data_IF_872164399702
#
_entry.id   IF_872164399702
#
_cell.length_a   1.000
_cell.length_b   1.000
_cell.length_c   1.000
_cell.angle_alpha   90.00
_cell.angle_beta   90.00
_cell.angle_gamma   90.00
#
_symmetry.space_group_name_H-M   'P 1'
#
loop_
_entity.id
_entity.type
_entity.pdbx_description
1 polymer ?
#
# COMPACT_ATOMS: atom_id res chain seq x y z
N UNK A 1 4.84 23.28 6.89
CA UNK A 1 4.03 22.10 6.29
C UNK A 1 4.44 21.48 5.50
N UNK A 2 4.33 20.24 5.61
CA UNK A 2 4.98 19.29 4.86
C UNK A 2 4.55 18.89 3.45
N UNK A 3 4.94 19.50 2.26
CA UNK A 3 4.35 19.45 1.06
C UNK A 3 5.10 17.99 0.34
N UNK A 4 6.48 17.99 0.80
CA UNK A 4 6.77 16.36 0.92
C UNK A 4 6.32 15.05 1.21
N UNK A 5 5.36 15.02 1.90
CA UNK A 5 4.86 13.92 2.27
C UNK A 5 3.77 13.27 0.65
N UNK A 6 2.82 13.80 0.10
CA UNK A 6 2.22 13.71 -0.79
C UNK A 6 3.12 13.88 -2.24
N UNK A 7 3.12 12.59 -3.01
CA UNK A 7 3.48 12.23 -4.18
C UNK A 7 2.32 12.79 -5.17
N UNK A 8 2.46 13.57 -5.70
CA UNK A 8 1.71 14.26 -6.90
C UNK A 8 1.91 13.22 -8.61
N UNK A 9 1.29 12.41 -9.12
CA UNK A 9 1.34 11.93 -10.54
C UNK A 9 0.95 13.19 -11.28
N UNK A 10 1.15 13.59 -12.19
CA UNK A 10 0.27 14.37 -13.40
C UNK A 10 0.86 13.54 -14.48
N UNK A 11 -0.83 13.37 -15.71
CA UNK A 11 -0.73 13.08 -16.83
C UNK A 11 -0.80 13.90 -17.58
N UNK A 12 -0.33 14.09 -19.27
CA UNK A 12 -0.66 15.63 -20.06
C UNK A 12 -1.91 15.71 -20.32
N UNK A 13 -2.88 14.40 -20.22
CA UNK A 13 -4.27 14.95 -20.67
C UNK A 13 -5.07 15.37 -19.31
N UNK A 14 -4.04 15.93 -18.28
CA UNK A 14 -4.61 16.59 -16.77
C UNK A 14 -5.20 15.29 -15.63
N UNK A 15 -4.99 13.80 -15.98
CA UNK A 15 -5.07 13.28 -14.90
C UNK A 15 -4.21 13.40 -13.94
N UNK A 16 -4.80 13.19 -12.47
CA UNK A 16 -3.47 13.32 -11.68
C UNK A 16 -3.74 12.00 -10.37
N UNK A 17 -3.04 11.84 -9.60
CA UNK A 17 -2.81 10.69 -8.84
C UNK A 17 -2.48 11.20 -7.19
N UNK A 18 -2.38 11.05 -6.39
CA UNK A 18 -1.87 11.60 -5.15
C UNK A 18 -1.49 10.20 -4.27
N UNK A 19 -0.47 9.63 -3.87
CA UNK A 19 0.40 8.86 -3.23
C UNK A 19 1.19 9.27 -1.77
N UNK A 20 1.10 8.82 -1.10
CA UNK A 20 1.49 8.78 0.21
C UNK A 20 2.46 7.57 0.86
N UNK A 21 3.74 7.70 1.12
CA UNK A 21 4.89 6.77 0.25
C UNK A 21 4.90 6.07 2.43
N UNK A 22 4.80 7.62 3.28
CA UNK A 22 5.31 7.51 4.57
C UNK A 22 4.22 6.31 5.51
N UNK A 23 2.24 6.89 4.93
CA UNK A 23 1.89 6.52 5.34
C UNK A 23 1.00 5.16 4.58
N UNK A 24 1.81 4.12 4.55
CA UNK A 24 1.18 2.87 3.99
C UNK A 24 1.41 2.70 2.24
N UNK A 25 1.87 3.60 1.84
CA UNK A 25 2.17 3.72 0.20
C UNK A 25 0.74 4.09 -0.12
N UNK A 26 0.03 4.86 0.34
CA UNK A 26 -1.42 4.96 0.33
C UNK A 26 -1.90 5.97 -1.38
N UNK A 27 -2.38 5.26 -2.15
CA UNK A 27 -3.05 5.79 -2.71
C UNK A 27 -4.17 6.70 -2.60
N UNK A 28 -4.38 7.87 -2.01
CA UNK A 28 -5.12 8.40 -1.89
C UNK A 28 -6.35 9.46 -2.74
N UNK A 29 -5.71 9.72 -3.79
CA UNK A 29 -6.59 10.43 -5.11
C UNK A 29 -6.20 9.94 -6.65
N UNK A 30 -7.08 9.57 -7.42
CA UNK A 30 -6.83 9.49 -8.22
C UNK A 30 -8.47 10.38 -9.19
N UNK A 31 -7.94 11.28 -9.59
CA UNK A 31 -8.89 11.99 -10.73
C UNK A 31 -8.81 12.27 -11.90
N UNK A 32 -9.60 12.77 -12.96
CA UNK A 32 -9.61 12.67 -14.50
C UNK A 32 -10.28 13.81 -14.75
N UNK A 33 -9.53 14.76 -15.72
CA UNK A 33 -10.66 15.55 -16.87
C UNK A 33 -11.90 15.12 -17.32
N UNK A 34 -12.83 16.04 -17.34
CA UNK A 34 -14.17 15.45 -17.74
C UNK A 34 -14.81 17.11 -17.97
N UNK A 35 -16.11 16.88 -18.79
CA UNK A 35 -16.11 18.04 -19.28
C UNK A 35 -16.77 18.75 -18.87
N UNK A 36 -16.97 18.69 -17.24
CA UNK A 36 -17.64 19.03 -16.44
C UNK A 36 -16.54 19.85 -15.19
N UNK A 37 -15.34 19.27 -15.61
CA UNK A 37 -14.30 19.35 -14.55
C UNK A 37 -13.66 17.89 -14.24
N UNK A 38 -12.58 18.02 -13.19
CA UNK A 38 -11.78 17.16 -12.71
C UNK A 38 -12.98 16.20 -11.20
N UNK A 39 -12.62 15.22 -12.01
CA UNK A 39 -14.03 14.44 -11.14
C UNK A 39 -12.89 13.27 -10.55
N UNK A 40 -12.95 12.89 -9.55
CA UNK A 40 -12.05 11.70 -8.11
C UNK A 40 -12.83 10.49 -8.80
N UNK A 41 -12.04 9.33 -8.89
CA UNK A 41 -12.91 8.00 -9.04
C UNK A 41 -12.43 7.50 -8.06
N UNK A 42 -11.56 7.49 -6.70
CA UNK A 42 -11.73 6.92 -5.42
C UNK A 42 -12.29 7.69 -4.52
N UNK A 43 -13.32 7.34 -3.64
CA UNK A 43 -13.39 8.30 -2.34
C UNK A 43 -12.15 8.51 -1.74
N UNK A 44 -12.51 10.20 -1.54
CA UNK A 44 -11.13 10.76 0.02
C UNK A 44 -11.94 11.70 0.78
N UNK A 45 -11.56 11.45 1.97
CA UNK A 45 -11.67 12.57 3.06
C UNK A 45 -10.85 12.92 3.63
N UNK A 46 -10.15 14.19 3.75
CA UNK A 46 -8.98 14.51 4.55
C UNK A 46 -9.02 14.05 6.01
N UNK A 47 -10.12 14.39 6.83
CA UNK A 47 -10.24 13.80 7.54
C UNK A 47 -9.75 12.10 8.61
N UNK A 48 -9.86 11.49 7.35
CA UNK A 48 -9.82 9.84 7.19
C UNK A 48 -7.97 10.33 7.18
N UNK A 49 -7.53 10.63 6.45
CA UNK A 49 -5.64 10.87 6.44
C UNK A 49 -5.77 11.61 7.82
N UNK A 50 -6.14 12.48 8.76
CA UNK A 50 -5.62 12.94 9.59
C UNK A 50 -5.82 12.19 10.91
N UNK A 51 -6.62 10.98 10.61
CA UNK A 51 -6.38 10.07 12.09
C UNK A 51 -5.94 8.36 11.67
N UNK A 52 -5.04 8.86 10.20
CA UNK A 52 -4.15 8.03 9.96
C UNK A 52 -3.39 7.54 11.66
N UNK A 53 -3.08 5.99 11.83
CA UNK A 53 -3.91 4.64 11.13
C UNK A 53 -4.86 4.23 11.85
N UNK A 54 -5.72 4.98 12.33
CA UNK A 54 -6.82 4.55 13.41
C UNK A 54 -7.86 4.68 12.13
N UNK A 55 -7.50 5.19 11.27
CA UNK A 55 -9.02 4.93 10.14
C UNK A 55 -8.53 4.72 8.73
N UNK A 56 -8.44 4.17 7.91
CA UNK A 56 -7.97 3.97 5.99
C UNK A 56 -8.97 3.30 5.32
N UNK A 57 -9.99 3.92 5.54
CA UNK A 57 -11.20 3.14 4.54
C UNK A 57 -11.35 4.10 2.83
N UNK A 58 -10.61 5.32 3.21
CA UNK A 58 -10.30 6.00 1.78
C UNK A 58 -9.58 5.92 1.23
N UNK A 59 -9.73 5.81 -0.23
CA UNK A 59 -8.65 5.90 -0.99
C UNK A 59 -8.21 4.19 -1.57
N UNK A 60 -6.84 3.73 -1.59
CA UNK A 60 -6.49 2.35 -2.08
C UNK A 60 -5.53 2.38 -0.88
N UNK A 61 -5.50 1.54 0.23
CA UNK A 61 -4.36 1.09 1.03
C UNK A 61 -4.00 0.07 0.31
N UNK A 62 -2.58 -0.14 0.63
CA UNK A 62 -2.08 -1.53 0.47
C UNK A 62 -1.95 -2.64 1.27
N UNK A 63 -2.36 -3.17 0.59
CA UNK A 63 -2.96 -4.61 2.22
C UNK A 63 -1.65 -6.18 1.78
N UNK A 64 -1.10 -5.79 2.44
CA UNK A 64 0.08 -7.22 3.08
C UNK A 64 0.49 -7.57 3.79
N UNK A 65 1.13 -9.00 4.68
CA UNK A 65 1.34 -10.20 3.39
C UNK A 65 -0.13 -11.09 3.50
N UNK A 66 -1.00 -10.70 4.33
CA UNK A 66 -2.39 -11.36 4.20
C UNK A 66 -3.72 -10.11 4.31
N UNK A 67 -4.56 -10.32 3.51
CA UNK A 67 -6.04 -10.03 2.98
C UNK A 67 -6.39 -10.57 3.94
N UNK A 68 -7.76 -9.34 4.98
CA UNK A 68 -8.53 -9.70 5.95
C UNK A 68 -8.19 -10.31 7.32
N UNK A 69 -8.87 -11.01 7.76
CA UNK A 69 -8.33 -11.70 9.51
C UNK A 69 -7.74 -13.07 9.25
N UNK A 70 -6.72 -13.11 10.44
CA UNK A 70 -5.64 -14.06 10.38
C UNK A 70 -6.81 -14.77 11.41
N UNK A 71 -6.84 -15.39 11.78
CA UNK A 71 -7.98 -16.47 12.91
C UNK A 71 -7.25 -18.38 13.27
N UNK A 72 -6.85 -18.44 14.27
CA UNK A 72 -6.58 -19.48 15.62
C UNK A 72 -7.78 -19.83 15.77
N UNK A 73 -8.04 -21.43 16.52
CA UNK A 73 -9.10 -21.77 17.59
C UNK A 73 -9.01 -20.84 18.67
N UNK A 74 -9.71 -19.81 19.03
CA UNK A 74 -9.69 -18.97 20.10
C UNK A 74 -8.77 -17.91 20.07
N UNK A 75 -8.35 -17.30 19.03
CA UNK A 75 -7.05 -16.43 18.70
C UNK A 75 -7.25 -15.84 17.55
N UNK A 76 -7.95 -14.87 17.55
CA UNK A 76 -7.85 -13.57 16.99
C UNK A 76 -6.77 -13.08 16.12
N UNK A 77 -6.09 -12.64 14.77
CA UNK A 77 -5.46 -12.20 14.85
C UNK A 77 -3.96 -12.89 14.69
N UNK A 78 -3.73 -14.34 14.32
CA UNK A 78 -2.82 -14.97 14.75
C UNK A 78 -3.05 -15.90 14.01
N UNK A 79 -1.58 -16.60 13.16
CA UNK A 79 -1.70 -17.76 12.11
C UNK A 79 -0.64 -18.48 12.66
N UNK A 80 -0.46 -20.05 12.23
CA UNK A 80 0.49 -21.13 12.18
C UNK A 80 1.33 -20.76 11.19
N UNK A 81 2.60 -21.17 11.10
CA UNK A 81 3.73 -21.56 10.38
C UNK A 81 4.80 -22.26 10.82
N UNK A 82 5.27 -23.56 10.22
CA UNK A 82 6.44 -24.16 11.00
C UNK A 82 6.08 -24.64 12.45
N UNK A 83 5.59 -24.91 12.32
CA UNK A 83 4.77 -25.44 14.03
C UNK A 83 4.92 -24.18 15.32
N UNK A 84 5.20 -22.92 14.75
CA UNK A 84 5.04 -21.68 15.65
C UNK A 84 3.93 -20.37 15.51
N UNK A 85 3.23 -20.08 15.84
CA UNK A 85 2.06 -19.02 16.40
C UNK A 85 2.71 -17.96 16.00
N UNK A 86 2.71 -16.79 15.17
CA UNK A 86 2.77 -15.24 14.68
C UNK A 86 0.82 -14.65 14.73
N UNK A 87 1.43 -13.45 15.95
CA UNK A 87 0.31 -12.07 15.65
C UNK A 87 0.67 -11.44 14.60
N UNK A 88 -0.47 -11.19 13.70
CA UNK A 88 -0.67 -10.14 12.60
C UNK A 88 -2.12 -9.77 12.54
N UNK A 89 -1.83 -8.86 12.34
CA UNK A 89 -3.30 -7.95 12.51
C UNK A 89 -4.68 -7.89 11.21
N UNK A 90 -5.21 -7.54 11.09
CA UNK A 90 -6.28 -7.41 10.12
C UNK A 90 -5.47 -6.64 9.09
N UNK A 91 -5.24 -7.17 8.07
CA UNK A 91 -4.55 -7.13 5.90
C UNK A 91 -2.83 -6.55 6.46
N UNK A 92 -2.55 -7.00 7.58
CA UNK A 92 -0.89 -7.50 7.52
C UNK A 92 -0.54 -5.58 8.02
N UNK A 93 0.73 -5.47 7.89
CA UNK A 93 1.16 -4.44 7.89
C UNK A 93 1.84 -3.44 6.98
N UNK A 94 1.60 -3.40 5.85
CA UNK A 94 2.08 -2.85 4.47
C UNK A 94 1.41 -1.34 4.55
N UNK A 95 -0.23 -1.37 4.84
CA UNK A 95 -0.77 -0.02 4.72
C UNK A 95 -0.35 0.57 6.30
N UNK A 96 0.08 0.23 7.42
CA UNK A 96 0.41 0.86 8.48
C UNK A 96 2.33 1.11 8.11
N UNK A 97 3.42 0.35 7.35
CA UNK A 97 4.84 0.53 7.55
C UNK A 97 4.92 1.62 6.35
N UNK A 98 6.12 2.47 6.27
CA UNK A 98 6.83 3.64 5.51
C UNK A 98 7.24 2.71 4.51
N UNK A 99 7.18 3.42 3.12
CA UNK A 99 7.15 3.17 1.77
C UNK A 99 8.62 3.70 0.93
N UNK A 100 9.83 3.04 0.89
CA UNK A 100 10.40 4.13 0.17
C UNK A 100 10.45 4.22 -0.98
N UNK A 101 10.58 5.20 -1.90
CA UNK A 101 10.59 5.57 -3.16
C UNK A 101 11.58 5.12 -3.66
N UNK A 102 11.34 4.21 -4.38
CA UNK A 102 12.26 3.42 -5.27
C UNK A 102 12.84 4.05 -6.44
N UNK A 103 11.91 5.00 -7.18
CA UNK A 103 11.88 5.94 -8.59
C UNK A 103 10.95 6.20 -8.47
N UNK A 104 10.81 7.65 -9.13
CA UNK A 104 9.82 9.04 -9.39
C UNK A 104 9.90 9.73 -10.54
N UNK A 105 8.83 9.68 -11.45
CA UNK A 105 9.05 10.19 -12.37
C UNK A 105 7.70 11.73 -12.29
N UNK A 106 6.97 12.06 -13.53
CA UNK A 106 5.90 12.61 -13.71
C UNK A 106 4.87 12.33 -13.53
N UNK A 107 4.84 11.23 -14.23
CA UNK A 107 3.82 10.45 -14.52
C UNK A 107 4.06 8.80 -13.43
N UNK A 108 4.66 8.58 -13.02
CA UNK A 108 5.38 7.05 -12.73
C UNK A 108 6.02 7.47 -11.39
N UNK A 109 5.47 6.31 -10.38
CA UNK A 109 6.18 6.21 -9.04
C UNK A 109 6.50 4.55 -9.10
N UNK A 110 7.33 4.42 -8.42
CA UNK A 110 7.70 3.00 -7.76
C UNK A 110 7.75 2.70 -6.24
N UNK A 111 7.52 2.36 -5.39
CA UNK A 111 7.65 2.04 -3.95
C UNK A 111 7.89 0.84 -3.37
N UNK A 112 8.75 0.78 -2.48
CA UNK A 112 9.53 -0.59 -1.77
C UNK A 112 9.19 -0.59 -0.51
N UNK A 113 8.55 -1.93 0.11
CA UNK A 113 8.55 -2.40 1.23
C UNK A 113 9.63 -3.55 1.20
N UNK A 114 10.25 -3.42 2.45
CA UNK A 114 11.48 -4.75 2.05
C UNK A 114 11.04 -5.26 3.85
N UNK A 115 11.50 -6.33 4.23
CA UNK A 115 11.54 -6.54 5.51
C UNK A 115 12.29 -5.90 6.69
N UNK A 116 11.63 -5.97 7.84
CA UNK A 116 12.64 -5.44 8.36
C UNK A 116 12.43 -6.91 10.05
N UNK A 117 13.86 -5.87 11.09
CA UNK A 117 13.33 -6.68 12.49
C UNK A 117 12.14 -6.90 12.88
N UNK A 118 11.61 -5.92 12.52
CA UNK A 118 9.86 -5.49 13.69
C UNK A 118 8.88 -6.07 12.43
N UNK A 119 9.31 -6.54 11.12
CA UNK A 119 8.11 -7.09 10.20
C UNK A 119 8.12 -8.67 10.38
N UNK A 120 9.30 -8.97 10.61
CA UNK A 120 9.72 -10.43 10.72
C UNK A 120 9.26 -10.78 11.95
N UNK A 121 9.41 -10.27 13.13
CA UNK A 121 8.00 -10.80 14.42
C UNK A 121 6.68 -11.22 14.44
N UNK A 122 6.23 -10.81 13.16
CA UNK A 122 4.49 -10.98 12.74
C UNK A 122 4.71 -11.70 11.49
N UNK A 123 5.92 -11.69 10.29
CA UNK A 123 5.39 -12.09 9.49
C UNK A 123 7.28 -12.92 9.04
N UNK A 124 8.29 -14.61 8.97
CA UNK A 124 8.97 -14.70 9.41
C UNK A 124 9.40 -15.01 8.05
N UNK A 125 9.76 -13.74 7.14
CA UNK A 125 9.96 -14.10 5.69
C UNK A 125 10.70 -12.74 5.40
N UNK A 126 11.61 -13.56 4.47
CA UNK A 126 12.57 -12.17 3.45
C UNK A 126 11.76 -11.71 2.55
N UNK A 127 11.57 -10.75 2.42
CA UNK A 127 10.52 -10.00 1.64
C UNK A 127 11.25 -8.67 0.52
N UNK A 128 10.44 -9.10 -0.54
CA UNK A 128 10.47 -7.33 -1.22
C UNK A 128 9.51 -7.16 -1.78
N UNK A 129 8.53 -6.03 -1.56
CA UNK A 129 7.16 -5.94 -2.14
C UNK A 129 7.18 -4.21 -2.97
N UNK A 130 7.16 -4.56 -4.03
CA UNK A 130 7.21 -3.06 -4.80
C UNK A 130 5.89 -2.52 -5.16
N UNK A 131 5.37 -1.58 -5.19
CA UNK A 131 4.26 -0.98 -5.99
C UNK A 131 4.48 -0.09 -6.88
N UNK A 132 4.10 -0.38 -8.27
CA UNK A 132 4.45 0.92 -9.36
C UNK A 132 2.70 1.22 -9.90
N UNK A 133 3.23 2.63 -9.58
CA UNK A 133 1.99 3.35 -10.14
C UNK A 133 2.79 4.35 -11.51
N UNK A 134 1.90 4.10 -12.70
CA UNK A 134 1.90 4.64 -14.06
C UNK A 134 0.77 5.46 -14.40
N UNK A 135 0.29 6.92 -14.40
CA UNK A 135 -0.52 7.53 -15.36
C UNK A 135 -0.24 7.87 -16.89
N UNK A 136 -0.90 6.89 -17.64
CA UNK A 136 -0.92 7.13 -19.44
C UNK A 136 -2.22 7.08 -19.64
N UNK A 137 -2.75 8.16 -20.76
CA UNK A 137 -4.01 8.45 -21.38
C UNK A 137 -5.41 8.09 -20.66
N UNK A 138 -4.88 8.86 -19.22
CA UNK A 138 -5.69 8.93 -18.72
C UNK A 138 -6.33 7.92 -17.52
N UNK A 139 -5.21 6.53 -17.42
CA UNK A 139 -5.61 5.81 -16.88
C UNK A 139 -4.57 5.35 -15.67
N UNK A 140 -4.99 5.01 -14.87
CA UNK A 140 -3.87 4.89 -13.41
C UNK A 140 -3.46 2.93 -14.02
N UNK A 141 -2.34 2.65 -13.79
CA UNK A 141 -1.45 1.61 -14.05
C UNK A 141 -0.95 1.66 -12.84
N UNK A 142 -1.61 -0.08 -11.73
CA UNK A 142 -0.87 -0.20 -10.49
C UNK A 142 -0.42 -1.68 -10.82
N UNK A 143 0.66 -1.97 -10.71
CA UNK A 143 1.16 -3.56 -10.62
C UNK A 143 2.43 -3.55 -9.34
N UNK A 144 1.65 -4.79 -8.43
CA UNK A 144 2.46 -5.35 -7.48
C UNK A 144 3.29 -6.58 -7.55
N UNK A 145 4.37 -5.80 -7.35
CA UNK A 145 5.34 -7.24 -7.30
C UNK A 145 6.15 -7.42 -5.93
N UNK A 146 5.58 -9.45 -5.72
CA UNK A 146 6.08 -9.64 -4.64
C UNK A 146 7.45 -10.56 -4.99
N UNK A 147 8.66 -10.60 -3.87
CA UNK A 147 9.23 -11.07 -4.24
C UNK A 147 9.98 -11.73 -3.17
N UNK A 148 10.15 -13.59 -2.85
CA UNK A 148 10.66 -13.93 -1.80
C UNK A 148 11.99 -13.88 -1.89
N UNK A 149 12.85 -13.04 -0.90
CA UNK A 149 14.08 -13.13 -0.71
C UNK A 149 14.47 -14.49 0.36
N UNK A 150 13.85 -15.22 0.71
CA UNK A 150 14.38 -16.29 1.37
C UNK A 150 14.28 -17.65 0.71
N UNK A 151 14.53 -18.51 1.34
CA UNK A 151 14.75 -20.07 0.92
C UNK A 151 13.64 -21.06 1.08
N UNK A 152 12.47 -20.83 2.06
CA UNK A 152 11.80 -21.45 2.16
C UNK A 152 10.38 -20.95 1.59
N UNK A 153 8.94 -21.80 1.30
CA UNK A 153 7.94 -21.16 0.43
C UNK A 153 7.55 -19.81 1.09
N UNK A 154 7.09 -18.93 1.17
CA UNK A 154 6.77 -17.73 1.32
C UNK A 154 4.78 -17.33 1.32
N UNK A 155 3.95 -17.74 1.90
CA UNK A 155 3.02 -17.82 1.57
C UNK A 155 2.09 -16.33 1.67
N UNK A 156 1.50 -15.30 0.43
CA UNK A 156 1.11 -14.28 0.77
C UNK A 156 -0.66 -13.92 0.47
N UNK A 157 -0.76 -13.17 0.22
CA UNK A 157 -1.60 -12.54 -0.59
C UNK A 157 -1.75 -10.76 -0.03
N UNK A 158 -2.15 -9.86 -1.21
CA UNK A 158 -2.27 -8.67 -1.10
C UNK A 158 -3.28 -8.30 -2.26
N UNK A 159 -3.25 -6.73 -1.88
CA UNK A 159 -4.93 -6.24 -2.70
C UNK A 159 -4.39 -4.47 -2.37
#
# INVERSE_FOLDING_TARGET
MHEDKFIQLKDTDGSLAVIVPELGGWLLRYARPTRHGLVDALHFEQAVVDRYPKEMWAGNPLLFPMVSFNHLPGREHHYAWGGREFALGQHGFARRSAWRVASRGEAELTLELVDSEATRKAYPFAFCHRVSYRLAGGRLHSEQTVVNRGGEPMPFSTA
#
